data_IF_646184764664
#
_entry.id   IF_646184764664
#
_cell.length_a   1.000
_cell.length_b   1.000
_cell.length_c   1.000
_cell.angle_alpha   90.00
_cell.angle_beta   90.00
_cell.angle_gamma   90.00
#
_symmetry.space_group_name_H-M   'P 1'
#
loop_
_entity.id
_entity.type
_entity.pdbx_description
1 polymer ?
#
# COMPACT_ATOMS: atom_id res chain seq x y z
N UNK A 1 -12.28 -15.56 -7.60
CA UNK A 1 -12.18 -14.46 -7.21
C UNK A 1 -11.84 -13.84 -8.96
N UNK A 2 -12.42 -13.09 -9.49
CA UNK A 2 -12.28 -12.98 -10.97
C UNK A 2 -12.21 -11.42 -11.72
N UNK A 3 -11.84 -10.17 -10.47
CA UNK A 3 -11.89 -9.00 -10.61
C UNK A 3 -10.86 -8.21 -9.75
N UNK A 4 -10.15 -7.97 -9.72
CA UNK A 4 -8.88 -7.00 -8.55
C UNK A 4 -8.65 -5.99 -8.99
N UNK A 5 -8.80 -4.84 -8.20
CA UNK A 5 -8.57 -2.96 -8.09
C UNK A 5 -7.62 -3.33 -7.33
N UNK A 6 -6.38 -2.17 -7.98
CA UNK A 6 -5.10 -2.06 -7.02
C UNK A 6 -4.83 -0.73 -6.75
N UNK A 7 -5.13 -0.23 -5.62
CA UNK A 7 -4.93 1.00 -4.91
C UNK A 7 -3.33 1.27 -4.63
N UNK A 8 -2.86 2.32 -5.39
CA UNK A 8 -1.54 2.80 -5.00
C UNK A 8 -1.70 3.65 -4.08
N UNK A 9 -1.56 3.55 -2.52
CA UNK A 9 -1.66 5.23 -1.61
C UNK A 9 -0.77 5.83 -1.74
N UNK A 10 -1.61 6.97 -1.20
CA UNK A 10 -0.69 8.05 -1.66
C UNK A 10 1.24 8.45 -0.69
N UNK A 11 1.71 8.56 -2.19
CA UNK A 11 3.67 8.47 -1.90
C UNK A 11 3.58 10.01 -2.93
N UNK A 12 5.17 9.97 -2.63
CA UNK A 12 5.53 10.94 -3.25
C UNK A 12 4.91 10.44 -4.90
N UNK A 13 4.89 11.21 -6.32
CA UNK A 13 4.44 10.86 -7.40
C UNK A 13 5.80 10.35 -7.98
N UNK A 14 5.77 8.81 -7.99
CA UNK A 14 6.45 7.38 -8.91
C UNK A 14 5.63 6.81 -9.30
N UNK A 15 6.18 6.62 -10.50
CA UNK A 15 5.28 5.16 -10.63
C UNK A 15 5.29 3.92 -9.89
N UNK A 16 4.40 3.44 -10.36
CA UNK A 16 3.70 2.34 -9.33
C UNK A 16 4.47 0.83 -9.54
N UNK A 17 6.06 0.85 -9.65
CA UNK A 17 6.03 -0.48 -10.50
C UNK A 17 5.86 -2.04 -10.19
N UNK A 18 6.01 -1.91 -8.39
CA UNK A 18 5.75 -2.96 -7.76
C UNK A 18 3.80 -3.61 -8.04
N UNK A 19 2.69 -2.58 -8.50
CA UNK A 19 1.73 -2.62 -8.54
C UNK A 19 1.36 -3.27 -10.34
N UNK A 20 1.99 -2.84 -11.16
CA UNK A 20 2.00 -2.96 -12.90
C UNK A 20 2.77 -4.27 -13.16
N UNK A 21 3.52 -4.56 -12.58
CA UNK A 21 4.43 -5.92 -12.25
C UNK A 21 3.58 -7.22 -11.87
N UNK A 22 2.82 -7.26 -10.48
CA UNK A 22 2.08 -7.75 -9.52
C UNK A 22 0.55 -7.83 -10.97
N UNK A 23 0.43 -6.86 -11.62
CA UNK A 23 -1.04 -6.86 -12.46
C UNK A 23 -0.50 -7.76 -13.54
N UNK A 24 0.93 -7.60 -13.91
CA UNK A 24 1.24 -7.97 -15.25
C UNK A 24 1.23 -9.87 -15.07
N UNK A 25 2.12 -9.85 -13.88
CA UNK A 25 1.95 -11.17 -12.83
C UNK A 25 0.55 -11.72 -13.30
N UNK A 26 0.00 -11.65 -12.65
CA UNK A 26 -1.82 -11.80 -12.65
C UNK A 26 -2.39 -12.01 -14.17
N UNK A 27 -2.27 -11.34 -14.69
CA UNK A 27 -2.97 -11.66 -16.45
C UNK A 27 -2.60 -12.76 -17.20
N UNK A 28 -0.46 -13.10 -16.76
CA UNK A 28 0.06 -14.23 -17.46
C UNK A 28 -0.80 -15.21 -17.29
N UNK A 29 -1.48 -15.53 -15.80
CA UNK A 29 -1.51 -16.87 -14.97
C UNK A 29 -3.11 -16.94 -15.19
N UNK A 30 -3.91 -16.02 -14.94
CA UNK A 30 -5.12 -15.69 -14.82
C UNK A 30 -5.42 -14.48 -15.80
N UNK A 31 -5.65 -14.49 -17.09
CA UNK A 31 -5.72 -13.85 -18.07
C UNK A 31 -7.19 -13.24 -17.85
N UNK A 32 -8.46 -14.38 -17.27
CA UNK A 32 -9.81 -14.32 -17.08
C UNK A 32 -10.27 -13.08 -16.04
N UNK A 33 -9.21 -12.96 -15.22
CA UNK A 33 -9.40 -12.11 -14.23
C UNK A 33 -9.29 -10.37 -14.66
N UNK A 34 -10.05 -9.64 -14.39
CA UNK A 34 -10.07 -7.92 -14.84
C UNK A 34 -9.70 -7.54 -13.81
N UNK A 35 -8.74 -6.39 -14.22
CA UNK A 35 -7.82 -5.60 -13.14
C UNK A 35 -8.35 -4.69 -13.37
N UNK A 36 -8.04 -3.68 -12.63
CA UNK A 36 -7.78 -2.24 -12.52
C UNK A 36 -6.78 -1.47 -11.74
N UNK A 37 -5.67 -0.17 -12.22
CA UNK A 37 -5.35 0.08 -11.74
C UNK A 37 -5.45 1.61 -11.11
N UNK A 38 -5.92 1.79 -9.29
CA UNK A 38 -6.04 3.46 -9.47
C UNK A 38 -4.44 3.75 -8.24
N UNK A 39 -3.91 4.99 -9.31
CA UNK A 39 -3.08 5.59 -8.19
C UNK A 39 -3.82 7.06 -7.23
N UNK A 40 -3.67 6.84 -5.86
CA UNK A 40 -4.20 7.91 -5.01
C UNK A 40 -3.28 9.46 -4.71
N UNK A 41 -2.23 8.86 -5.00
CA UNK A 41 -1.05 9.92 -5.52
C UNK A 41 -1.40 11.15 -6.31
N UNK A 42 -2.04 10.88 -7.59
CA UNK A 42 -2.11 11.54 -8.46
C UNK A 42 -3.13 12.47 -8.08
N UNK A 43 -4.42 12.39 -6.85
CA UNK A 43 -5.19 13.13 -6.76
C UNK A 43 -4.77 14.34 -5.68
N UNK A 44 -5.77 14.95 -5.31
CA UNK A 44 -5.66 15.69 -3.87
C UNK A 44 -6.08 15.46 -3.22
N UNK A 45 -5.80 15.52 -1.58
CA UNK A 45 -6.25 15.14 -0.44
C UNK A 45 -7.77 14.68 -0.40
N UNK A 46 -8.24 15.83 -0.19
CA UNK A 46 -10.04 16.01 -0.48
C UNK A 46 -10.47 15.58 -1.50
N UNK A 47 -9.81 14.61 -2.57
CA UNK A 47 -10.81 13.97 -3.38
C UNK A 47 -10.54 12.52 -3.66
N UNK A 48 -9.36 11.92 -2.77
CA UNK A 48 -8.73 10.36 -2.80
C UNK A 48 -9.85 9.60 -2.27
N UNK A 49 -10.89 9.91 -1.35
CA UNK A 49 -11.79 9.03 -0.94
C UNK A 49 -12.88 9.01 -1.97
N UNK A 50 -13.14 10.27 -2.80
CA UNK A 50 -14.34 10.09 -3.57
C UNK A 50 -13.72 9.47 -4.89
N UNK A 51 -12.32 9.61 -5.36
CA UNK A 51 -11.69 8.86 -6.30
C UNK A 51 -11.91 7.03 -5.97
N UNK A 52 -11.56 6.78 -4.71
CA UNK A 52 -11.89 5.50 -4.41
C UNK A 52 -12.90 4.59 -4.79
N UNK A 53 -14.32 5.42 -3.70
CA UNK A 53 -15.74 5.17 -3.95
C UNK A 53 -15.98 5.12 -5.17
N UNK A 54 -15.73 6.34 -6.09
CA UNK A 54 -16.16 5.82 -7.70
C UNK A 54 -15.76 5.01 -8.50
N UNK A 55 -14.52 4.51 -8.83
CA UNK A 55 -13.44 3.71 -8.98
C UNK A 55 -14.45 2.34 -8.42
N UNK A 56 -13.99 1.94 -7.38
CA UNK A 56 -14.84 0.83 -6.51
C UNK A 56 -16.64 0.45 -6.96
N UNK A 57 -16.91 1.25 -6.80
CA UNK A 57 -18.08 1.41 -7.59
C UNK A 57 -18.17 1.24 -8.97
N UNK A 58 -17.86 1.68 -9.80
CA UNK A 58 -17.76 1.38 -11.04
C UNK A 58 -16.75 0.02 -11.86
N UNK A 59 -16.21 -0.23 -10.80
CA UNK A 59 -15.28 -1.37 -11.41
C UNK A 59 -16.32 -2.72 -10.35
N UNK A 60 -16.37 -2.88 -9.50
CA UNK A 60 -16.96 -3.45 -9.19
C UNK A 60 -15.76 -4.75 -8.40
N UNK A 61 -14.73 -4.81 -7.82
CA UNK A 61 -13.60 -5.67 -7.69
C UNK A 61 -14.41 -6.51 -6.93
N UNK A 62 -14.43 -7.64 -6.88
CA UNK A 62 -14.28 -9.09 -5.77
C UNK A 62 -13.35 -8.50 -4.96
N UNK A 63 -11.91 -7.85 -5.14
CA UNK A 63 -10.40 -7.96 -4.36
C UNK A 63 -10.46 -6.57 -4.41
N UNK A 64 -9.99 -5.58 -3.46
CA UNK A 64 -8.87 -4.87 -3.16
C UNK A 64 -7.22 -4.93 -3.05
N UNK A 65 -6.36 -4.32 -3.32
CA UNK A 65 -5.35 -4.83 -2.89
C UNK A 65 -4.77 -3.21 -3.10
N UNK A 66 -4.38 -2.68 -1.93
CA UNK A 66 -3.86 -1.64 -1.27
C UNK A 66 -2.17 -1.82 -1.31
N UNK A 67 -1.34 -0.90 -2.12
CA UNK A 67 0.11 -0.87 -2.09
C UNK A 67 0.40 0.39 -1.23
N UNK A 68 1.02 -0.05 0.03
CA UNK A 68 1.61 1.00 1.14
C UNK A 68 3.44 0.95 0.92
N UNK A 69 3.51 2.31 0.42
CA UNK A 69 5.33 1.92 -0.97
C UNK A 69 5.79 2.51 0.56
N UNK A 70 5.82 3.94 0.56
CA UNK A 70 6.13 4.60 1.52
C UNK A 70 5.75 4.94 3.08
N UNK A 71 6.40 4.81 4.28
CA UNK A 71 5.93 5.91 5.57
C UNK A 71 7.22 6.66 5.46
N UNK A 72 6.65 7.73 5.74
CA UNK A 72 8.10 8.98 5.39
C UNK A 72 9.13 9.07 6.52
N UNK A 73 8.71 8.40 7.71
CA UNK A 73 9.84 8.46 8.69
C UNK A 73 11.25 7.59 8.09
N UNK A 74 10.88 6.69 7.22
CA UNK A 74 12.36 5.68 6.44
C UNK A 74 12.62 6.28 5.01
N UNK A 75 12.49 7.12 4.80
CA UNK A 75 12.86 7.66 3.26
C UNK A 75 12.47 9.15 2.86
N UNK A 76 13.43 9.98 3.77
CA UNK A 76 13.58 11.47 3.76
C UNK A 76 13.91 11.51 2.74
N UNK A 77 13.15 12.44 1.92
CA UNK A 77 13.22 12.81 0.61
C UNK A 77 13.68 14.30 0.80
N UNK A 78 14.23 14.84 -0.65
CA UNK A 78 14.62 16.02 -1.05
C UNK A 78 13.40 16.87 -0.53
N UNK A 79 13.62 18.07 0.36
CA UNK A 79 13.18 18.98 0.94
C UNK A 79 12.53 18.27 2.24
N UNK A 80 12.58 17.33 2.91
CA UNK A 80 11.96 16.75 3.98
C UNK A 80 13.23 17.04 5.22
N UNK A 81 13.21 18.26 5.92
CA UNK A 81 14.08 18.63 6.90
C UNK A 81 14.03 18.04 8.25
N UNK A 82 13.11 16.90 8.32
CA UNK A 82 13.14 15.94 9.92
C UNK A 82 14.88 15.60 9.55
N UNK A 83 15.70 15.02 9.35
CA UNK A 83 16.37 14.64 9.69
C UNK A 83 17.38 15.83 10.25
N UNK A 84 17.61 16.99 9.21
CA UNK A 84 18.20 18.34 10.15
C UNK A 84 17.56 19.01 11.18
N UNK A 85 16.23 18.91 11.19
CA UNK A 85 15.76 19.18 12.61
C UNK A 85 16.32 17.89 13.71
N UNK A 86 15.84 16.60 13.72
CA UNK A 86 16.11 15.73 14.67
C UNK A 86 18.09 16.21 14.96
N UNK A 87 19.04 16.08 13.68
CA UNK A 87 20.34 16.37 13.88
C UNK A 87 20.26 17.78 14.94
N UNK A 88 19.92 18.63 14.49
CA UNK A 88 19.88 20.53 15.06
C UNK A 88 19.23 20.36 16.95
N UNK A 89 18.45 18.96 17.11
CA UNK A 89 17.70 18.57 18.58
C UNK A 89 19.02 17.91 19.10
N UNK A 90 19.77 17.11 18.80
CA UNK A 90 20.65 16.32 19.48
C UNK A 90 22.12 17.48 19.10
N UNK A 91 22.44 17.68 18.76
CA UNK A 91 23.50 18.29 18.60
C UNK A 91 24.03 19.66 18.27
N UNK A 92 22.81 21.03 17.85
CA UNK A 92 23.45 21.65 17.98
C UNK A 92 23.97 22.43 19.18
N UNK A 93 25.12 23.31 19.21
CA UNK A 93 25.61 23.94 20.71
C UNK A 93 24.72 24.85 21.04
N UNK A 94 23.39 25.62 20.26
CA UNK A 94 22.94 26.81 20.56
C UNK A 94 21.55 26.11 21.02
N UNK A 95 21.49 26.92 22.48
CA UNK A 95 20.03 26.47 23.01
C UNK A 95 19.05 26.56 22.12
N UNK A 96 18.81 27.89 21.64
CA UNK A 96 17.51 28.38 20.93
C UNK A 96 17.32 27.20 19.60
N UNK A 97 18.30 27.07 19.16
CA UNK A 97 18.45 26.17 17.89
C UNK A 97 18.26 24.99 18.64
N UNK A 98 18.05 24.45 19.38
CA UNK A 98 17.39 22.77 19.71
C UNK A 98 15.92 23.15 20.37
N UNK A 99 15.34 24.13 20.85
CA UNK A 99 14.36 24.41 21.18
C UNK A 99 13.18 24.36 19.72
N UNK A 100 13.99 25.68 18.95
CA UNK A 100 12.89 25.21 17.56
C UNK A 100 13.22 24.03 16.77
N UNK A 101 14.16 23.38 17.31
CA UNK A 101 14.24 22.00 16.25
C UNK A 101 13.25 20.71 17.07
N UNK A 102 13.06 21.40 18.35
CA UNK A 102 12.06 20.80 19.22
C UNK A 102 11.11 20.68 18.64
N UNK A 103 10.38 21.72 18.49
CA UNK A 103 9.07 22.53 17.65
C UNK A 103 8.92 21.87 16.16
N UNK A 104 9.72 22.04 15.51
CA UNK A 104 9.33 21.30 14.23
C UNK A 104 9.77 19.84 14.43
N UNK A 105 10.24 19.40 14.94
CA UNK A 105 10.24 17.96 15.45
C UNK A 105 8.79 16.92 15.52
N UNK A 106 8.38 18.04 16.61
CA UNK A 106 6.82 17.90 16.94
C UNK A 106 5.83 18.05 15.99
N UNK A 107 6.06 18.83 14.70
CA UNK A 107 5.06 19.39 13.93
C UNK A 107 5.58 17.98 12.82
N UNK A 108 6.49 17.76 12.51
CA UNK A 108 7.01 16.59 11.53
C UNK A 108 6.26 14.88 11.61
N UNK A 109 6.60 14.98 13.24
CA UNK A 109 5.56 13.77 13.83
C UNK A 109 4.00 14.11 13.71
N UNK A 110 3.48 15.10 13.99
CA UNK A 110 2.07 15.52 14.05
C UNK A 110 1.62 15.18 12.24
N UNK A 111 2.53 15.75 11.88
CA UNK A 111 2.14 15.47 10.30
C UNK A 111 2.16 14.01 9.44
N UNK A 112 3.35 13.03 9.93
CA UNK A 112 3.54 11.53 9.69
C UNK A 112 2.70 10.91 10.66
N UNK A 113 1.81 11.05 11.28
CA UNK A 113 1.19 10.37 12.37
C UNK A 113 -0.37 10.76 11.25
N UNK A 114 -1.10 12.07 11.33
CA UNK A 114 -1.81 12.32 10.19
C UNK A 114 -1.81 11.60 8.83
N UNK A 115 -0.42 11.44 7.87
CA UNK A 115 -0.64 10.61 7.01
C UNK A 115 -0.72 9.36 7.59
N UNK A 116 -0.44 8.75 8.34
CA UNK A 116 -1.20 7.20 8.36
C UNK A 116 -1.98 6.93 8.63
N UNK A 117 -2.75 7.96 9.49
CA UNK A 117 -4.21 8.24 9.72
C UNK A 117 -4.89 8.40 8.20
N UNK A 118 -4.67 9.12 7.37
CA UNK A 118 -5.29 8.97 6.10
C UNK A 118 -5.08 7.44 5.56
N UNK A 119 -3.42 7.56 5.11
CA UNK A 119 -3.46 5.88 4.44
C UNK A 119 -4.50 4.56 5.39
N UNK A 120 -4.39 4.41 6.61
CA UNK A 120 -5.47 3.80 6.89
C UNK A 120 -6.97 3.65 7.25
N UNK A 121 -7.53 4.80 6.37
CA UNK A 121 -8.73 5.44 6.42
C UNK A 121 -9.44 4.71 5.23
N UNK A 122 -8.50 4.76 4.27
CA UNK A 122 -8.83 4.20 2.84
C UNK A 122 -9.58 2.28 2.75
N UNK A 123 -8.69 1.74 3.59
CA UNK A 123 -8.80 0.14 4.15
C UNK A 123 -10.58 0.22 4.81
N UNK A 124 -10.05 1.06 5.54
CA UNK A 124 -11.54 1.58 6.17
C UNK A 124 -13.03 1.73 5.47
N UNK A 125 -12.84 2.87 4.31
CA UNK A 125 -13.70 2.81 3.52
C UNK A 125 -14.25 1.84 2.81
N UNK A 126 -13.43 1.13 2.18
CA UNK A 126 -13.81 -0.14 1.47
C UNK A 126 -14.49 -1.15 2.30
N UNK A 127 -13.68 -1.47 3.59
CA UNK A 127 -14.84 -2.28 4.58
C UNK A 127 -16.19 -1.76 4.68
N UNK A 128 -16.37 -0.03 4.96
CA UNK A 128 -17.49 -0.15 5.23
C UNK A 128 -18.70 -0.14 4.36
N UNK A 129 -18.48 0.59 3.08
CA UNK A 129 -19.61 0.52 2.17
C UNK A 129 -19.40 -0.54 0.94
N UNK A 130 -18.81 -1.14 0.93
CA UNK A 130 -18.19 -2.85 0.43
C UNK A 130 -18.14 -3.64 1.17
N UNK A 131 -18.75 -4.14 2.17
CA UNK A 131 -18.16 -5.29 2.81
C UNK A 131 -18.08 -6.94 2.50
N UNK A 132 -18.67 -6.78 1.31
CA UNK A 132 -18.21 -8.10 0.58
C UNK A 132 -17.10 -8.11 0.07
N UNK A 133 -16.21 -7.19 -0.56
CA UNK A 133 -14.96 -7.12 -0.97
C UNK A 133 -13.66 -7.78 -0.31
N UNK A 134 -13.48 -8.44 -0.58
CA UNK A 134 -11.94 -8.85 -0.17
C UNK A 134 -10.48 -7.98 -0.17
N UNK A 135 -9.86 -7.85 0.82
CA UNK A 135 -9.22 -6.91 0.67
C UNK A 135 -7.31 -7.77 1.02
N UNK A 136 -6.79 -6.98 0.36
CA UNK A 136 -5.33 -7.37 0.78
C UNK A 136 -4.08 -5.93 0.83
N UNK A 137 -3.38 -5.86 1.84
CA UNK A 137 -2.51 -4.66 1.79
C UNK A 137 -1.22 -5.04 1.91
N UNK A 138 -0.01 -4.47 0.90
CA UNK A 138 1.50 -4.85 0.68
C UNK A 138 1.82 -3.55 1.05
N UNK A 139 3.19 -4.10 0.14
CA UNK A 139 4.24 -3.02 -0.36
C UNK A 139 5.22 -3.24 1.07
N UNK A 140 6.60 -1.64 0.83
CA UNK A 140 7.87 -1.82 1.63
C UNK A 140 7.12 -1.29 2.80
N UNK A 141 6.86 -0.74 2.83
CA UNK A 141 6.30 0.23 4.41
C UNK A 141 5.76 0.00 4.85
N UNK A 142 4.52 -1.19 4.51
CA UNK A 142 3.27 -2.09 5.12
C UNK A 142 4.31 -3.13 5.73
N UNK A 143 5.24 -3.70 4.73
CA UNK A 143 6.49 -5.14 5.49
C UNK A 143 7.20 -4.49 6.82
N UNK A 144 7.41 -2.94 6.64
CA UNK A 144 8.63 -2.73 7.74
C UNK A 144 8.16 -2.59 9.07
N UNK A 145 6.36 -2.37 8.68
CA UNK A 145 5.13 -2.00 9.95
C UNK A 145 4.06 -2.98 10.34
N UNK A 146 4.63 -3.91 9.68
CA UNK A 146 3.32 -4.94 9.26
C UNK A 146 2.55 -4.93 10.94
N UNK A 147 3.15 -5.75 11.93
CA UNK A 147 2.71 -5.61 13.17
C UNK A 147 2.18 -4.54 13.66
N UNK A 148 2.67 -3.29 13.55
CA UNK A 148 2.04 -1.98 14.16
C UNK A 148 0.58 -1.57 13.53
N UNK A 149 0.81 -1.65 12.06
CA UNK A 149 -0.22 -1.63 11.43
C UNK A 149 -1.60 -2.61 11.29
N UNK A 150 -1.38 -3.43 11.25
CA UNK A 150 -2.58 -4.68 11.20
C UNK A 150 -3.32 -4.81 12.41
N UNK A 151 -2.70 -4.47 13.41
CA UNK A 151 -3.43 -4.01 14.75
C UNK A 151 -4.26 -2.63 14.29
N UNK A 152 -4.54 -1.82 13.45
CA UNK A 152 -5.16 -0.74 13.20
C UNK A 152 -5.86 -0.30 12.12
N UNK A 153 -6.13 -1.67 11.08
CA UNK A 153 -6.98 -2.45 9.78
C UNK A 153 -7.96 -2.69 10.07
N UNK A 154 -8.90 -2.95 9.70
CA UNK A 154 -9.92 -3.63 9.39
C UNK A 154 -9.72 -5.35 9.52
N UNK A 155 -10.49 -6.07 10.63
CA UNK A 155 -10.45 -7.34 10.77
C UNK A 155 -10.85 -7.69 9.29
N UNK A 156 -9.70 -9.45 8.80
CA UNK A 156 -9.97 -9.54 7.89
C UNK A 156 -9.37 -9.55 6.69
N UNK A 157 -8.40 -8.27 6.77
CA UNK A 157 -7.52 -7.75 5.69
C UNK A 157 -6.32 -8.68 5.76
N UNK A 158 -5.92 -9.16 4.74
CA UNK A 158 -4.49 -9.53 5.15
C UNK A 158 -3.32 -8.83 4.35
N UNK A 159 -2.69 -8.65 4.90
CA UNK A 159 -1.10 -8.21 5.19
C UNK A 159 -0.08 -9.15 4.36
N UNK A 160 0.48 -8.63 3.45
CA UNK A 160 1.16 -9.17 2.59
C UNK A 160 2.78 -8.75 2.89
N UNK A 161 3.89 -9.86 3.64
CA UNK A 161 5.27 -9.18 3.75
C UNK A 161 6.07 -9.69 2.99
N UNK A 162 6.47 -8.63 1.90
CA UNK A 162 7.37 -8.98 0.94
C UNK A 162 6.58 -9.41 -0.71
N UNK A 163 7.23 -10.15 -0.95
CA UNK A 163 6.59 -10.32 -2.22
C UNK A 163 4.80 -11.38 -2.39
N UNK A 164 4.14 -10.35 -3.28
CA UNK A 164 2.81 -10.74 -3.26
C UNK A 164 2.12 -11.66 -4.13
N UNK A 165 3.23 -11.86 -5.27
CA UNK A 165 2.54 -12.58 -6.82
C UNK A 165 1.47 -13.96 -5.63
N UNK A 166 2.18 -15.00 -5.43
CA UNK A 166 1.92 -15.82 -4.94
C UNK A 166 0.64 -16.16 -3.95
N UNK A 167 0.38 -15.09 -3.33
CA UNK A 167 -0.51 -14.90 -2.53
C UNK A 167 -1.81 -14.06 -3.01
N UNK A 168 -1.44 -13.21 -3.74
CA UNK A 168 -2.75 -12.71 -4.75
C UNK A 168 -3.54 -13.82 -5.23
N UNK A 169 -2.37 -14.73 -6.20
CA UNK A 169 -2.77 -15.90 -7.31
C UNK A 169 -3.71 -17.06 -6.25
N UNK A 170 -3.11 -17.44 -5.03
CA UNK A 170 -3.89 -18.36 -4.07
C UNK A 170 -5.28 -17.58 -3.77
N UNK A 171 -4.70 -16.51 -2.87
CA UNK A 171 -6.87 -15.65 -2.70
C UNK A 171 -7.47 -15.77 -4.16
N UNK A 172 -7.09 -15.46 -5.77
CA UNK A 172 -8.08 -15.79 -6.61
C UNK A 172 -8.94 -16.42 -7.28
N UNK A 173 -7.62 -17.76 -6.89
CA UNK A 173 -7.87 -19.18 -6.85
C UNK A 173 -8.69 -20.14 -5.41
N UNK A 174 -9.05 -18.70 -4.50
CA UNK A 174 -10.29 -19.89 -3.29
C UNK A 174 -9.02 -20.62 -2.48
N UNK A 175 -7.32 -20.72 -2.82
CA UNK A 175 -6.64 -21.76 -2.03
C UNK A 175 -6.25 -21.00 -0.99
N UNK A 176 -6.11 -21.85 -0.14
CA UNK A 176 -5.58 -21.40 0.92
C UNK A 176 -3.98 -20.59 1.07
N UNK A 177 -3.59 -19.64 2.16
CA UNK A 177 -2.36 -19.11 1.92
C UNK A 177 -1.11 -19.70 2.03
N UNK A 178 -1.42 -20.68 3.40
CA UNK A 178 -0.56 -21.93 3.44
C UNK A 178 1.01 -21.12 4.08
N UNK A 179 2.17 -21.82 2.89
CA UNK A 179 3.48 -20.84 4.00
C UNK A 179 3.50 -19.72 3.22
N UNK A 180 2.35 -18.68 2.40
CA UNK A 180 2.83 -17.51 2.04
C UNK A 180 3.36 -16.57 3.31
N UNK A 181 4.38 -15.43 3.17
CA UNK A 181 4.38 -14.48 4.16
C UNK A 181 3.59 -13.58 3.94
N UNK A 182 2.55 -13.74 4.97
CA UNK A 182 1.16 -12.84 5.15
C UNK A 182 1.34 -13.05 6.86
N UNK A 183 0.62 -11.69 6.94
CA UNK A 183 -0.33 -11.20 8.40
C UNK A 183 -1.37 -10.73 8.38
N UNK A 184 -2.80 -11.82 8.76
CA UNK A 184 -3.66 -11.38 9.49
C UNK A 184 -4.39 -11.04 10.76
N UNK A 185 -5.01 -9.98 10.99
CA UNK A 185 -5.76 -10.39 12.32
C UNK A 185 -7.69 -10.48 12.49
N UNK A 186 -7.70 -11.81 12.40
CA UNK A 186 -9.62 -12.18 13.30
C UNK A 186 -9.78 -12.15 14.26
N UNK A 187 -10.80 -12.08 14.69
CA UNK A 187 -11.25 -12.00 16.07
C UNK A 187 -10.74 -11.27 16.93
N UNK A 188 -9.69 -10.27 16.77
CA UNK A 188 -8.48 -10.13 17.98
C UNK A 188 -7.25 -10.41 17.93
N UNK A 189 -7.02 -11.51 17.08
CA UNK A 189 -6.20 -12.08 17.23
C UNK A 189 -5.29 -11.99 15.87
N UNK A 190 -3.44 -11.39 15.91
CA UNK A 190 -2.65 -11.97 14.53
C UNK A 190 -2.20 -12.91 14.33
N UNK A 191 -2.51 -14.04 13.30
CA UNK A 191 -1.76 -14.45 12.74
C UNK A 191 -0.78 -14.13 11.65
N UNK A 192 0.43 -14.88 11.56
CA UNK A 192 1.36 -14.73 10.65
C UNK A 192 1.87 -16.44 9.56
N UNK A 193 1.80 -16.18 8.78
CA UNK A 193 2.39 -17.21 7.79
C UNK A 193 3.83 -16.83 7.78
N UNK A 194 4.85 -18.00 7.21
CA UNK A 194 6.31 -17.82 7.24
C UNK A 194 6.32 -18.86 5.80
N UNK A 195 7.15 -18.05 4.45
CA UNK A 195 7.47 -18.85 3.60
C UNK A 195 8.95 -19.29 3.82
N UNK A 196 9.63 -20.44 3.64
CA UNK A 196 10.99 -20.70 3.46
C UNK A 196 11.84 -20.99 2.38
N UNK A 197 10.30 -20.70 1.19
CA UNK A 197 10.98 -20.68 -0.36
C UNK A 197 11.41 -19.46 -0.86
N UNK A 198 12.25 -19.10 -1.57
CA UNK A 198 12.24 -17.84 -2.52
C UNK A 198 11.37 -17.64 -3.14
N UNK A 199 10.48 -16.54 -3.62
CA UNK A 199 10.03 -16.15 -4.62
C UNK A 199 10.44 -16.84 -6.18
N UNK A 200 9.67 -17.18 -7.06
CA UNK A 200 10.04 -17.48 -8.37
C UNK A 200 10.26 -15.80 -8.73
N UNK A 201 11.36 -16.32 -9.38
CA UNK A 201 11.85 -14.81 -10.70
C UNK A 201 11.14 -15.34 -12.44
N UNK A 202 10.36 -14.42 -12.62
CA UNK A 202 9.63 -14.50 -13.53
C UNK A 202 10.77 -13.48 -15.03
N UNK A 203 10.33 -14.17 -15.66
CA UNK A 203 11.27 -12.81 -16.96
C UNK A 203 10.53 -11.33 -17.07
N UNK A 204 11.45 -10.30 -17.06
CA UNK A 204 11.23 -9.89 -17.59
C UNK A 204 10.53 -8.73 -18.25
N UNK A 205 10.45 -9.51 -19.63
CA UNK A 205 9.25 -8.96 -20.26
C UNK A 205 7.45 -8.40 -20.02
N UNK A 206 7.05 -7.17 -19.88
CA UNK A 206 6.08 -7.27 -19.34
C UNK A 206 5.00 -6.64 -20.61
N UNK A 207 3.76 -6.86 -20.54
CA UNK A 207 2.54 -6.25 -21.25
C UNK A 207 2.27 -5.11 -21.19
N UNK A 208 3.13 -4.14 -22.19
CA UNK A 208 2.92 -2.31 -21.99
C UNK A 208 1.46 -1.98 -22.74
N UNK A 209 1.14 -3.11 -23.99
CA UNK A 209 -0.36 -2.74 -24.14
C UNK A 209 -1.74 -2.89 -23.42
N UNK A 210 -1.55 -4.26 -22.37
CA UNK A 210 -2.10 -4.59 -21.50
C UNK A 210 -1.89 -3.17 -20.44
N UNK A 211 -0.75 -3.19 -19.30
CA UNK A 211 -0.76 -2.63 -18.53
C UNK A 211 -1.66 -1.07 -18.73
N UNK A 212 -1.79 -0.77 -20.18
CA UNK A 212 -1.97 0.77 -20.49
C UNK A 212 -3.60 0.91 -20.37
N UNK A 213 -4.25 -0.37 -20.74
CA UNK A 213 -5.76 -0.52 -21.10
C UNK A 213 -6.07 -0.71 -19.48
N UNK A 214 -5.57 -0.88 -18.08
CA UNK A 214 -6.15 -1.28 -16.99
C UNK A 214 -5.19 -0.09 -16.33
N UNK A 215 -4.63 0.61 -16.61
CA UNK A 215 -4.13 1.50 -16.00
C UNK A 215 -4.52 3.25 -16.36
N UNK A 216 -5.56 4.02 -16.08
CA UNK A 216 -5.96 4.72 -16.76
C UNK A 216 -4.81 6.17 -16.68
N UNK A 217 -4.50 6.30 -15.33
CA UNK A 217 -3.35 7.38 -14.48
C UNK A 217 -1.99 7.18 -15.47
N UNK A 218 -1.77 5.92 -16.98
CA UNK A 218 -0.39 6.10 -16.91
C UNK A 218 -0.09 7.12 -17.60
N UNK A 219 -0.95 7.97 -18.27
CA UNK A 219 -0.09 9.33 -19.26
C UNK A 219 0.39 10.44 -18.27
N UNK A 220 0.32 10.08 -16.64
CA UNK A 220 0.75 11.11 -15.98
C UNK A 220 2.36 11.23 -15.67
N UNK A 221 3.17 9.79 -15.37
CA UNK A 221 4.62 9.84 -15.75
C UNK A 221 5.40 9.43 -17.12
#
# INVERSE_FOLDING_TARGET
MNSVLYVFLPCKKVYPTGITYLADFIHRRRPDVRQQILDLSLFPPNQRQAQLREATKAFQPELVCFSWRDIQIFSPHEGDASLEHAFNFYYASNPLKRVVASFQGLHNLYRYYTDIRHNLSYPWLIQKEFPSTGMMIGGGAFTAFADQLIEKLPEGIIGILGEGEDAILKVLNGEPLGEERFIIKEQGKVTKGTKNTPALLDALSVDIPYLTSIFPQYREY
#
